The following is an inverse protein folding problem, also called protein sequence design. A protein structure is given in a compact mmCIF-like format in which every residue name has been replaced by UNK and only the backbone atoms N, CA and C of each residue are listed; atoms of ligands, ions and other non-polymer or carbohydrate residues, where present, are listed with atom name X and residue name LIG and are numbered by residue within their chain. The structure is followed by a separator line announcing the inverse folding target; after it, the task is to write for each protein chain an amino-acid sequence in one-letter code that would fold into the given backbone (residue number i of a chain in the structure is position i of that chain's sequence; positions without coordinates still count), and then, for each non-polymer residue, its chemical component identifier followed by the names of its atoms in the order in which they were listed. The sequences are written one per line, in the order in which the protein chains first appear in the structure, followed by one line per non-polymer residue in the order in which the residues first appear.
data_IF_606343538810
#
_entry.id   IF_606343538810
#
_cell.length_a   1.000
_cell.length_b   1.000
_cell.length_c   1.000
_cell.angle_alpha   90.00
_cell.angle_beta   90.00
_cell.angle_gamma   90.00
#
_symmetry.space_group_name_H-M   'P 1'
#
loop_
_entity.id
_entity.type
_entity.pdbx_description
1 polymer ?
#
# COMPACT_ATOMS: atom_id res chain seq x y z
N UNK A 1 20.00 -19.98 -20.78
CA UNK A 1 20.69 -18.83 -20.29
C UNK A 1 21.74 -18.05 -21.31
N UNK A 2 22.15 -18.63 -22.88
CA UNK A 2 22.75 -18.03 -23.53
C UNK A 2 22.19 -17.78 -24.48
N UNK A 3 20.83 -18.17 -24.84
CA UNK A 3 20.01 -17.51 -25.99
C UNK A 3 19.46 -15.97 -25.83
N UNK A 4 18.45 -16.19 -24.06
CA UNK A 4 17.98 -14.60 -23.49
C UNK A 4 18.80 -13.49 -23.27
N UNK A 5 20.07 -14.09 -23.21
CA UNK A 5 21.24 -12.63 -23.11
C UNK A 5 21.95 -12.63 -23.89
N UNK A 6 22.16 -13.40 -25.39
CA UNK A 6 22.34 -13.40 -26.89
C UNK A 6 21.21 -12.54 -27.29
N UNK A 7 19.90 -12.96 -27.33
CA UNK A 7 18.85 -12.13 -27.93
C UNK A 7 18.67 -10.80 -27.51
N UNK A 8 18.66 -10.34 -26.16
CA UNK A 8 18.98 -9.22 -25.17
C UNK A 8 20.35 -8.26 -25.44
N UNK A 9 21.43 -9.26 -25.69
CA UNK A 9 22.68 -8.71 -26.10
C UNK A 9 22.91 -8.06 -27.52
N UNK A 10 21.88 -8.58 -28.37
CA UNK A 10 22.23 -8.71 -29.85
C UNK A 10 21.17 -7.54 -30.57
N UNK A 11 20.63 -6.64 -29.56
CA UNK A 11 19.96 -5.43 -30.05
C UNK A 11 18.49 -5.85 -30.01
N UNK A 12 17.90 -6.29 -29.14
CA UNK A 12 16.12 -6.19 -28.61
C UNK A 12 15.61 -4.37 -28.37
N UNK A 13 16.41 -3.76 -27.66
CA UNK A 13 16.14 -2.49 -27.63
C UNK A 13 16.19 -1.71 -28.99
N UNK A 14 16.87 -2.29 -29.87
CA UNK A 14 16.98 -1.48 -31.56
C UNK A 14 16.28 -2.15 -31.93
N UNK A 15 15.81 -3.53 -32.75
CA UNK A 15 14.64 -3.86 -33.06
C UNK A 15 13.77 -3.83 -32.90
N UNK A 16 13.00 -4.26 -31.39
CA UNK A 16 11.64 -3.46 -31.16
C UNK A 16 11.09 -2.14 -31.19
N UNK A 17 12.15 -1.35 -31.61
CA UNK A 17 11.58 -0.12 -31.47
C UNK A 17 10.37 0.41 -32.64
N UNK A 18 11.16 -0.40 -34.02
CA UNK A 18 10.73 -0.05 -34.94
C UNK A 18 9.21 -0.64 -35.32
N UNK A 19 8.38 -0.98 -34.48
CA UNK A 19 7.12 -1.52 -33.92
C UNK A 19 6.22 -2.33 -35.48
N UNK A 20 7.12 -3.30 -36.44
CA UNK A 20 7.42 -3.93 -37.79
C UNK A 20 6.93 -5.17 -36.92
N UNK A 21 6.31 -6.04 -37.98
CA UNK A 21 6.06 -7.23 -37.49
C UNK A 21 7.08 -7.88 -37.15
N UNK A 22 8.46 -8.28 -37.60
CA UNK A 22 9.60 -8.59 -37.47
C UNK A 22 9.92 -8.42 -35.71
N UNK A 23 9.85 -7.36 -35.16
CA UNK A 23 9.75 -6.82 -33.97
C UNK A 23 8.64 -7.65 -33.27
N UNK A 24 7.55 -8.18 -33.34
CA UNK A 24 6.30 -8.64 -32.98
C UNK A 24 6.98 -10.40 -32.74
N UNK A 25 7.54 -10.91 -33.50
CA UNK A 25 7.85 -12.50 -34.24
C UNK A 25 9.16 -12.30 -32.92
N UNK A 26 10.04 -11.41 -32.66
CA UNK A 26 11.24 -11.19 -32.10
C UNK A 26 11.22 -11.38 -30.87
N UNK A 27 9.77 -10.64 -30.03
CA UNK A 27 9.18 -10.39 -28.96
C UNK A 27 8.80 -11.77 -28.38
N UNK A 28 7.88 -12.29 -28.97
CA UNK A 28 7.33 -13.96 -28.81
C UNK A 28 8.29 -15.57 -28.61
N UNK A 29 9.36 -14.78 -29.49
CA UNK A 29 10.46 -15.55 -29.51
C UNK A 29 11.42 -15.43 -28.31
N UNK A 30 11.30 -14.44 -27.71
CA UNK A 30 12.32 -14.11 -26.72
C UNK A 30 11.82 -14.65 -25.82
N UNK A 31 10.48 -14.67 -25.22
CA UNK A 31 9.23 -15.22 -24.32
C UNK A 31 9.33 -17.12 -24.38
N UNK A 32 9.37 -17.52 -25.95
CA UNK A 32 9.60 -19.13 -25.73
C UNK A 32 10.81 -19.48 -25.43
N UNK A 33 11.89 -18.92 -26.00
CA UNK A 33 13.31 -18.91 -25.60
C UNK A 33 13.57 -18.65 -24.13
N UNK A 34 12.90 -17.65 -23.55
CA UNK A 34 13.08 -17.41 -21.82
C UNK A 34 12.44 -18.98 -21.16
N UNK A 35 11.03 -19.38 -21.87
CA UNK A 35 10.21 -20.80 -21.30
C UNK A 35 11.15 -21.97 -21.51
N UNK A 36 11.93 -22.09 -22.71
CA UNK A 36 12.55 -23.07 -23.05
C UNK A 36 13.70 -23.14 -22.28
N UNK A 37 14.67 -22.05 -22.07
CA UNK A 37 15.32 -22.16 -20.70
C UNK A 37 15.24 -22.20 -19.78
N UNK A 38 14.11 -21.73 -19.02
CA UNK A 38 13.60 -21.82 -18.08
C UNK A 38 13.26 -24.01 -17.74
N UNK A 39 12.64 -24.46 -18.13
CA UNK A 39 12.48 -25.70 -18.48
C UNK A 39 13.72 -26.68 -18.70
N UNK A 40 14.79 -26.12 -19.15
CA UNK A 40 15.81 -26.72 -19.60
C UNK A 40 16.92 -26.94 -17.91
N UNK A 41 16.50 -26.27 -17.09
CA UNK A 41 17.00 -25.58 -16.12
C UNK A 41 16.42 -26.33 -14.87
N UNK A 42 15.91 -26.99 -15.09
CA UNK A 42 14.85 -27.34 -13.95
C UNK A 42 14.91 -28.85 -13.57
N UNK A 43 15.79 -29.93 -13.57
CA UNK A 43 16.29 -31.13 -13.34
C UNK A 43 17.24 -31.47 -12.31
N UNK A 44 18.08 -30.04 -11.68
CA UNK A 44 18.74 -30.22 -10.61
C UNK A 44 17.98 -29.03 -9.43
N UNK A 45 17.49 -30.04 -8.31
CA UNK A 45 17.57 -29.50 -6.97
C UNK A 45 17.57 -28.04 -6.51
N UNK A 46 16.80 -27.59 -5.89
CA UNK A 46 16.19 -26.29 -5.31
C UNK A 46 16.08 -25.27 -6.29
N UNK A 47 15.32 -24.96 -7.37
CA UNK A 47 14.36 -24.10 -7.75
C UNK A 47 13.05 -24.01 -6.74
N UNK A 48 12.77 -23.25 -5.73
CA UNK A 48 11.52 -22.58 -5.67
C UNK A 48 10.60 -22.80 -7.07
N UNK A 49 9.71 -23.63 -6.83
CA UNK A 49 8.64 -23.93 -7.48
C UNK A 49 7.58 -22.61 -8.35
N UNK A 50 8.71 -22.34 -9.83
CA UNK A 50 8.16 -21.60 -10.68
C UNK A 50 8.63 -19.75 -10.58
N UNK A 51 10.09 -19.80 -9.96
CA UNK A 51 10.88 -18.81 -10.22
C UNK A 51 12.05 -19.15 -11.48
N UNK A 52 12.24 -18.05 -12.25
CA UNK A 52 13.21 -18.17 -13.37
C UNK A 52 13.61 -16.84 -13.83
N UNK A 53 15.06 -16.77 -13.29
CA UNK A 53 15.42 -15.24 -13.94
C UNK A 53 15.64 -15.13 -15.45
N UNK A 54 15.49 -15.99 -16.59
CA UNK A 54 15.33 -15.97 -17.90
C UNK A 54 13.89 -15.24 -18.21
N UNK A 55 12.93 -16.18 -17.63
CA UNK A 55 11.53 -15.04 -17.84
C UNK A 55 11.47 -13.77 -17.44
N UNK A 56 11.74 -13.61 -16.13
CA UNK A 56 12.00 -12.10 -15.36
C UNK A 56 12.93 -11.22 -16.19
N UNK A 57 13.99 -11.89 -17.41
CA UNK A 57 15.00 -10.69 -17.98
C UNK A 57 14.10 -10.58 -19.02
N UNK A 58 13.49 -11.53 -19.58
CA UNK A 58 12.26 -11.37 -21.18
C UNK A 58 11.63 -10.44 -20.90
N UNK A 59 10.68 -10.45 -19.47
CA UNK A 59 9.52 -9.82 -19.59
C UNK A 59 10.29 -8.67 -19.80
N UNK A 60 10.96 -7.80 -18.33
CA UNK A 60 11.53 -6.93 -18.17
C UNK A 60 12.11 -6.46 -19.42
N UNK A 61 12.44 -6.83 -20.38
CA UNK A 61 13.56 -6.33 -21.47
C UNK A 61 11.97 -5.61 -22.45
N UNK A 62 11.07 -6.67 -22.51
CA UNK A 62 10.03 -6.21 -23.33
C UNK A 62 9.34 -5.30 -22.72
N UNK A 63 9.06 -5.03 -21.09
CA UNK A 63 8.24 -3.71 -20.73
C UNK A 63 9.08 -2.88 -20.81
N UNK A 64 10.20 -2.49 -20.97
CA UNK A 64 11.15 -1.54 -21.09
C UNK A 64 11.57 -1.26 -22.75
N UNK A 65 11.27 -1.91 -23.42
CA UNK A 65 11.33 -1.63 -24.87
C UNK A 65 10.76 -1.72 -26.23
N UNK A 66 9.35 -2.43 -25.29
CA UNK A 66 7.99 -2.47 -26.58
C UNK A 66 7.50 -1.32 -26.56
N UNK A 67 7.65 -0.91 -27.72
CA UNK A 67 6.99 0.86 -28.59
C UNK A 67 5.25 0.63 -28.37
N UNK A 68 5.30 -0.21 -28.41
CA UNK A 68 3.26 -0.69 -28.40
C UNK A 68 2.87 -2.14 -28.34
N UNK A 69 2.01 -2.04 -27.31
CA UNK A 69 1.26 -3.34 -27.27
C UNK A 69 0.86 -4.09 -28.29
N UNK A 70 0.71 -5.40 -28.69
CA UNK A 70 0.27 -6.49 -29.68
C UNK A 70 -0.17 -7.33 -29.53
N UNK A 71 -1.41 -7.51 -29.73
CA UNK A 71 -2.37 -8.83 -29.13
C UNK A 71 -1.08 -10.65 -29.53
N UNK A 72 -0.59 -10.70 -29.89
CA UNK A 72 0.54 -12.03 -30.36
C UNK A 72 0.99 -11.98 -28.84
N UNK A 73 1.86 -11.02 -28.58
CA UNK A 73 2.63 -10.87 -27.65
C UNK A 73 2.09 -10.91 -26.60
N UNK A 74 0.91 -10.71 -26.27
CA UNK A 74 -0.17 -10.59 -25.27
C UNK A 74 -0.47 -12.16 -25.18
N UNK A 75 -0.53 -13.12 -26.14
CA UNK A 75 -1.15 -14.18 -26.12
C UNK A 75 -0.27 -15.28 -25.67
N UNK A 76 1.32 -14.94 -26.00
CA UNK A 76 2.54 -15.61 -25.34
C UNK A 76 3.15 -15.07 -24.57
N UNK A 77 2.96 -13.89 -23.61
CA UNK A 77 2.82 -13.62 -22.09
C UNK A 77 1.80 -13.90 -20.88
N UNK A 78 0.61 -14.78 -21.74
CA UNK A 78 -0.70 -15.27 -20.79
C UNK A 78 0.09 -16.57 -21.04
N UNK A 79 0.67 -17.18 -22.03
CA UNK A 79 1.20 -18.71 -21.66
C UNK A 79 2.24 -18.71 -20.77
N UNK A 80 3.59 -17.60 -20.79
CA UNK A 80 4.28 -17.80 -19.87
C UNK A 80 3.69 -17.52 -18.67
N UNK A 81 2.86 -16.54 -18.61
CA UNK A 81 1.91 -16.55 -17.14
C UNK A 81 1.35 -17.37 -16.66
N UNK A 82 0.78 -18.68 -17.50
CA UNK A 82 0.63 -19.53 -16.90
C UNK A 82 1.61 -20.66 -16.23
N UNK A 83 2.25 -20.45 -16.35
CA UNK A 83 3.76 -21.36 -16.66
C UNK A 83 4.97 -20.67 -15.57
N UNK A 84 5.09 -19.90 -15.27
CA UNK A 84 5.83 -19.12 -14.40
C UNK A 84 5.57 -17.68 -14.06
N UNK A 85 4.47 -18.04 -12.97
CA UNK A 85 3.22 -16.83 -12.95
C UNK A 85 4.46 -16.01 -11.68
N UNK A 86 4.81 -15.52 -10.53
CA UNK A 86 5.86 -15.20 -10.31
C UNK A 86 6.72 -14.47 -10.55
N UNK A 87 7.16 -14.70 -11.89
CA UNK A 87 7.86 -13.91 -12.50
C UNK A 87 7.21 -12.87 -13.91
N UNK A 88 6.24 -13.49 -14.37
CA UNK A 88 5.49 -13.15 -15.07
C UNK A 88 4.73 -11.59 -14.86
N UNK A 89 3.96 -11.95 -14.05
CA UNK A 89 2.48 -11.46 -13.50
C UNK A 89 2.88 -10.12 -13.21
N UNK A 90 4.35 -9.82 -12.53
CA UNK A 90 4.26 -8.17 -12.30
C UNK A 90 4.34 -7.25 -13.39
N UNK A 91 5.47 -8.13 -14.75
CA UNK A 91 5.10 -7.21 -16.30
C UNK A 91 4.08 -7.06 -16.93
N UNK A 92 2.89 -7.50 -16.54
CA UNK A 92 1.75 -7.90 -17.31
C UNK A 92 0.99 -6.52 -18.20
N UNK A 93 0.93 -5.52 -16.62
CA UNK A 93 0.06 -4.47 -16.91
C UNK A 93 1.41 -3.46 -17.70
N UNK A 94 2.32 -3.33 -17.91
CA UNK A 94 3.17 -2.66 -18.71
C UNK A 94 3.60 -3.03 -20.21
N UNK A 95 2.99 -4.58 -20.59
CA UNK A 95 3.66 -5.33 -21.39
C UNK A 95 2.29 -5.28 -22.75
N UNK A 96 0.82 -5.50 -22.17
CA UNK A 96 -0.03 -5.60 -22.55
C UNK A 96 -0.75 -4.21 -23.02
N UNK A 97 -2.12 -4.06 -23.92
CA UNK A 97 -2.71 -2.16 -24.74
C UNK A 97 -3.29 -1.96 -23.93
N UNK A 98 -4.02 -2.67 -22.35
CA UNK A 98 -4.92 -2.17 -21.63
C UNK A 98 -6.50 -2.29 -22.04
N UNK A 99 -6.69 -2.68 -23.48
CA UNK A 99 -8.22 -3.01 -24.56
C UNK A 99 -8.51 -3.76 -23.33
N UNK A 100 -9.57 -3.56 -23.30
CA UNK A 100 -10.97 -4.08 -22.24
C UNK A 100 -11.04 -5.52 -22.54
N UNK A 101 -10.79 -6.12 -24.19
CA UNK A 101 -10.58 -7.44 -24.47
C UNK A 101 -9.40 -8.49 -23.58
N UNK A 102 -8.60 -7.57 -24.15
CA UNK A 102 -7.22 -8.17 -23.57
C UNK A 102 -7.00 -8.28 -22.28
N UNK A 103 -7.26 -6.92 -21.46
CA UNK A 103 -7.76 -7.30 -19.95
C UNK A 103 -8.82 -8.06 -19.35
N UNK A 104 -9.84 -8.15 -20.39
CA UNK A 104 -10.73 -9.48 -19.93
C UNK A 104 -10.22 -10.66 -20.22
N UNK A 105 -9.34 -10.83 -20.98
CA UNK A 105 -8.41 -12.28 -21.17
C UNK A 105 -7.38 -12.50 -19.70
N UNK A 106 -6.88 -11.35 -19.33
CA UNK A 106 -5.80 -11.29 -18.63
C UNK A 106 -6.50 -11.52 -16.98
N UNK A 107 -7.59 -11.79 -16.99
CA UNK A 107 -8.53 -11.43 -15.50
C UNK A 107 -8.70 -12.89 -15.52
N UNK A 108 -9.10 -13.94 -16.65
CA UNK A 108 -9.26 -14.94 -16.48
C UNK A 108 -8.24 -15.62 -16.16
N UNK A 109 -7.02 -15.93 -16.87
CA UNK A 109 -5.86 -16.48 -17.01
C UNK A 109 -5.39 -16.06 -15.12
N UNK A 110 -5.77 -14.83 -14.68
CA UNK A 110 -5.51 -15.14 -13.56
C UNK A 110 -6.04 -15.60 -12.39
N UNK A 111 -7.64 -15.62 -13.00
CA UNK A 111 -8.06 -16.58 -12.19
C UNK A 111 -8.01 -18.06 -11.78
N UNK A 112 -7.76 -18.54 -13.19
CA UNK A 112 -6.78 -20.06 -13.06
C UNK A 112 -6.14 -20.40 -12.81
N UNK A 113 -4.96 -19.52 -13.00
CA UNK A 113 -3.63 -19.63 -12.00
C UNK A 113 -4.14 -19.54 -10.54
N UNK A 114 -5.10 -18.68 -9.94
CA UNK A 114 -5.06 -17.95 -8.61
C UNK A 114 -5.86 -19.58 -7.86
N UNK A 115 -6.61 -20.41 -8.76
CA UNK A 115 -7.23 -21.33 -8.48
C UNK A 115 -6.34 -22.60 -8.47
N UNK A 116 -5.46 -23.03 -9.30
CA UNK A 116 -4.10 -23.54 -8.72
C UNK A 116 -3.25 -23.75 -7.78
N UNK A 117 -2.86 -22.33 -7.72
CA UNK A 117 -1.62 -21.78 -6.64
C UNK A 117 -2.31 -20.18 -5.96
N UNK A 118 -2.57 -20.58 -4.83
CA UNK A 118 -3.61 -19.46 -4.19
C UNK A 118 -2.17 -18.53 -3.30
N UNK A 119 -0.85 -18.96 -3.17
CA UNK A 119 0.28 -18.50 -2.94
C UNK A 119 1.01 -17.11 -4.06
N UNK A 120 0.37 -16.99 -4.79
CA UNK A 120 0.06 -16.10 -6.23
C UNK A 120 -1.05 -14.66 -5.41
N UNK A 121 -1.43 -15.19 -4.67
CA UNK A 121 -2.43 -14.05 -4.70
C UNK A 121 -1.86 -12.47 -4.47
N UNK A 122 -0.29 -12.66 -4.12
CA UNK A 122 0.47 -11.11 -3.77
C UNK A 122 0.60 -11.17 -5.54
N UNK A 123 1.11 -11.47 -6.02
CA UNK A 123 1.98 -10.77 -7.30
C UNK A 123 0.79 -10.26 -8.21
N UNK A 124 -0.20 -11.59 -8.25
CA UNK A 124 -1.67 -11.01 -9.17
C UNK A 124 -1.88 -10.02 -8.39
N UNK A 125 -2.52 -10.18 -7.10
CA UNK A 125 -3.61 -8.48 -6.64
C UNK A 125 -2.28 -7.51 -6.94
N UNK A 126 -1.13 -6.78 -7.09
CA UNK A 126 0.16 -6.18 -7.50
C UNK A 126 -0.66 -5.75 -9.14
N UNK A 127 -0.43 -6.99 -9.69
CA UNK A 127 -0.66 -6.66 -11.32
C UNK A 127 -2.11 -6.26 -11.41
N UNK A 128 -3.12 -6.27 -11.15
CA UNK A 128 -4.14 -6.22 -11.52
C UNK A 128 -4.69 -4.94 -10.93
N UNK A 129 -3.70 -4.43 -9.61
CA UNK A 129 -4.09 -3.26 -9.70
C UNK A 129 -3.58 -1.98 -10.07
N UNK A 130 -2.60 -2.39 -11.06
CA UNK A 130 -1.86 -1.42 -12.34
C UNK A 130 -2.63 -1.72 -14.11
N UNK A 131 -4.19 -2.55 -13.64
CA UNK A 131 -4.65 -2.44 -14.95
C UNK A 131 -5.95 -1.73 -15.12
N UNK A 132 -5.93 -1.08 -16.28
CA UNK A 132 -7.28 0.07 -16.48
C UNK A 132 -8.57 -1.22 -16.61
N UNK A 133 -9.32 -1.77 -15.20
CA UNK A 133 -9.99 -2.54 -14.82
C UNK A 133 -11.43 -1.95 -15.72
N UNK A 134 -12.76 -2.75 -16.24
CA UNK A 134 -14.00 -1.98 -16.29
C UNK A 134 -14.39 -1.84 -14.48
N UNK A 135 -15.98 -1.14 -14.88
CA UNK A 135 -16.52 -1.19 -13.61
C UNK A 135 -16.40 -2.61 -13.01
N UNK A 136 -17.30 -3.27 -13.57
CA UNK A 136 -17.74 -4.73 -13.06
C UNK A 136 -16.41 -5.07 -12.77
N UNK A 137 -15.38 -5.31 -13.61
CA UNK A 137 -14.22 -6.18 -13.12
C UNK A 137 -13.98 -5.50 -11.69
N UNK A 138 -13.11 -4.19 -11.93
CA UNK A 138 -13.32 -3.59 -10.08
C UNK A 138 -13.89 -3.65 -8.87
N UNK A 139 -15.01 -4.18 -9.39
CA UNK A 139 -16.19 -4.56 -8.43
C UNK A 139 -15.66 -6.02 -7.88
N UNK A 140 -15.27 -6.73 -8.81
CA UNK A 140 -14.98 -8.12 -8.32
C UNK A 140 -13.45 -8.00 -7.85
N UNK A 141 -12.45 -7.70 -8.16
CA UNK A 141 -11.49 -7.08 -7.76
C UNK A 141 -11.41 -6.60 -6.25
N UNK A 142 -12.06 -5.63 -5.65
CA UNK A 142 -12.34 -4.82 -4.27
C UNK A 142 -12.58 -6.68 -3.50
N UNK A 143 -13.25 -7.17 -4.06
CA UNK A 143 -13.38 -8.27 -3.25
C UNK A 143 -12.64 -9.53 -3.05
N UNK A 144 -12.08 -9.56 -4.17
CA UNK A 144 -10.64 -10.29 -3.98
C UNK A 144 -9.32 -9.67 -3.60
N UNK A 145 -9.26 -8.32 -3.20
CA UNK A 145 -8.54 -7.61 -2.45
C UNK A 145 -9.17 -7.72 -0.89
N UNK A 146 -10.37 -7.58 -0.69
CA UNK A 146 -10.99 -7.94 0.86
C UNK A 146 -10.73 -9.30 1.27
N UNK A 147 -10.95 -10.33 0.09
CA UNK A 147 -10.51 -11.40 0.85
C UNK A 147 -8.69 -11.70 1.07
N UNK A 148 -7.96 -11.16 0.29
CA UNK A 148 -6.09 -11.21 -0.12
C UNK A 148 -5.99 -10.66 2.04
N UNK A 149 -6.50 -9.14 2.04
CA UNK A 149 -6.02 -8.78 3.24
C UNK A 149 -6.59 -9.78 4.75
N UNK A 150 -7.59 -10.92 4.66
CA UNK A 150 -7.75 -11.85 5.63
C UNK A 150 -7.06 -13.35 5.15
N UNK A 151 -6.27 -13.39 3.85
CA UNK A 151 -5.64 -14.94 3.95
C UNK A 151 -4.35 -14.71 3.28
N UNK A 152 -3.78 -13.49 3.38
CA UNK A 152 -2.32 -13.52 3.34
C UNK A 152 -1.53 -13.27 4.46
N UNK A 153 -0.29 -14.21 4.68
CA UNK A 153 0.39 -14.00 5.86
C UNK A 153 0.58 -12.49 6.10
N UNK A 154 1.19 -12.23 7.91
CA UNK A 154 0.95 -11.16 7.88
C UNK A 154 2.03 -10.32 7.05
N UNK A 155 3.39 -10.89 6.66
CA UNK A 155 4.42 -10.37 6.27
C UNK A 155 4.22 -9.77 4.72
N UNK A 156 3.26 -10.43 4.10
CA UNK A 156 2.90 -10.09 2.78
C UNK A 156 1.81 -8.80 2.91
N UNK A 157 0.85 -8.60 4.57
CA UNK A 157 0.28 -7.33 4.11
C UNK A 157 0.66 -6.01 3.61
N UNK A 158 1.92 -5.56 3.74
CA UNK A 158 2.13 -4.51 3.02
C UNK A 158 1.84 -4.55 1.49
N UNK A 159 2.27 -5.48 1.09
CA UNK A 159 2.06 -5.28 -0.80
C UNK A 159 0.61 -5.39 -0.92
N UNK A 160 -0.42 -6.30 -0.28
CA UNK A 160 -1.81 -6.22 -0.72
C UNK A 160 -2.19 -4.64 0.28
N UNK A 161 -2.33 -4.29 1.47
CA UNK A 161 -2.46 -2.35 1.52
C UNK A 161 -1.91 -1.93 0.11
N UNK A 162 -0.87 -1.83 -0.06
CA UNK A 162 -0.05 -1.18 -1.44
C UNK A 162 -1.16 -0.95 -2.64
N UNK A 163 -1.24 -2.56 -3.03
CA UNK A 163 -2.78 -2.87 -4.05
C UNK A 163 -3.75 -2.22 -3.97
N UNK A 164 -4.32 -2.27 -2.73
CA UNK A 164 -5.82 -1.74 -1.97
C UNK A 164 -5.68 -0.04 -2.20
N UNK A 165 -4.55 0.58 -1.62
CA UNK A 165 -4.15 1.96 -1.92
C UNK A 165 -4.47 1.99 -3.28
N UNK A 166 -3.49 1.59 -4.63
CA UNK A 166 -3.23 1.64 -5.52
C UNK A 166 -4.80 1.51 -6.56
N UNK A 167 -5.31 0.83 -6.33
CA UNK A 167 -6.50 0.27 -6.68
C UNK A 167 -8.17 1.11 -6.26
N UNK A 168 -7.83 1.51 -5.09
CA UNK A 168 -8.48 2.24 -4.46
C UNK A 168 -8.39 3.83 -5.13
N UNK A 169 -7.09 4.34 -6.04
CA UNK A 169 -7.14 5.85 -6.97
C UNK A 169 -7.44 5.67 -8.29
N UNK A 170 -7.88 3.88 -8.83
CA UNK A 170 -8.62 3.89 -10.27
C UNK A 170 -9.92 4.93 -10.27
N UNK A 171 -10.02 5.73 -12.05
CA UNK A 171 -11.24 6.45 -12.03
C UNK A 171 -12.72 5.70 -12.00
N UNK A 172 -14.01 6.45 -12.02
CA UNK A 172 -14.67 5.92 -12.52
C UNK A 172 -15.98 5.39 -11.39
N UNK A 173 -15.86 6.15 -9.92
CA UNK A 173 -16.57 6.33 -8.85
C UNK A 173 -16.10 7.61 -8.36
N UNK A 174 -17.17 8.18 -7.47
CA UNK A 174 -16.73 9.38 -6.17
C UNK A 174 -15.82 8.91 -5.69
N UNK A 175 -14.69 10.12 -5.63
CA UNK A 175 -13.32 9.67 -5.13
C UNK A 175 -13.88 9.75 -3.59
N UNK A 176 -14.59 10.53 -2.79
CA UNK A 176 -15.10 10.32 -1.84
C UNK A 176 -15.27 8.85 -1.39
N UNK A 177 -16.28 7.99 -2.05
CA UNK A 177 -16.75 6.51 -1.69
C UNK A 177 -15.29 5.66 -1.81
N UNK A 178 -15.06 5.89 -2.76
CA UNK A 178 -13.20 4.74 -3.25
C UNK A 178 -12.15 5.11 -1.58
N UNK A 179 -12.12 6.41 -1.22
CA UNK A 179 -11.29 6.59 -0.04
C UNK A 179 -11.92 6.14 1.15
N UNK A 180 -13.20 6.25 1.41
CA UNK A 180 -13.56 5.48 2.12
C UNK A 180 -13.84 3.84 2.39
N UNK A 181 -14.12 3.46 1.10
CA UNK A 181 -13.96 1.88 1.21
C UNK A 181 -12.36 1.20 1.58
N UNK A 182 -11.49 2.12 0.82
CA UNK A 182 -9.89 2.03 0.97
C UNK A 182 -9.57 2.24 2.49
N UNK A 183 -9.80 3.09 3.13
CA UNK A 183 -9.92 3.49 4.88
C UNK A 183 -10.30 2.59 5.95
N UNK A 184 -11.16 2.50 5.11
CA UNK A 184 -12.11 0.78 6.27
C UNK A 184 -11.93 -0.32 6.25
N UNK A 185 -11.33 -0.84 4.65
CA UNK A 185 -10.33 -2.08 4.39
C UNK A 185 -9.15 -2.01 5.18
N UNK A 186 -8.27 -1.26 5.19
CA UNK A 186 -6.51 -0.97 5.29
C UNK A 186 -7.08 -0.95 7.07
N UNK A 187 -8.10 -0.17 8.02
CA UNK A 187 -8.05 -0.05 9.46
C UNK A 187 -8.54 -1.47 9.75
N UNK A 188 -9.41 -2.21 9.02
CA UNK A 188 -10.39 -3.39 9.65
C UNK A 188 -9.36 -4.56 9.66
N UNK A 189 -8.24 -4.43 8.45
CA UNK A 189 -7.10 -5.49 8.69
C UNK A 189 -5.65 -5.50 9.56
N UNK A 190 -5.34 -4.10 9.61
CA UNK A 190 -3.88 -3.55 10.41
C UNK A 190 -3.96 -3.41 11.69
N UNK A 191 -5.22 -3.68 12.43
CA UNK A 191 -5.53 -3.48 13.50
C UNK A 191 -4.59 -3.94 14.48
N UNK A 192 -4.20 -5.78 14.56
CA UNK A 192 -3.83 -6.12 14.95
C UNK A 192 -2.13 -6.79 14.99
N UNK A 193 -1.76 -6.23 13.74
CA UNK A 193 -0.54 -6.22 12.77
C UNK A 193 0.59 -6.52 13.98
N UNK A 194 1.87 -7.16 13.52
CA UNK A 194 3.36 -6.71 14.67
C UNK A 194 3.98 -5.18 14.36
N UNK A 195 4.77 -5.11 15.08
CA UNK A 195 5.70 -3.61 15.41
C UNK A 195 6.02 -3.40 13.69
N UNK A 196 7.12 -4.78 13.41
CA UNK A 196 7.92 -4.40 12.02
C UNK A 196 6.86 -4.73 11.24
N UNK A 197 5.66 -4.95 10.56
CA UNK A 197 5.21 -5.31 9.44
C UNK A 197 4.15 -4.05 9.61
N UNK A 198 3.62 -3.24 10.86
CA UNK A 198 3.37 -2.32 11.27
C UNK A 198 3.73 -0.92 10.89
N UNK A 199 5.09 -0.55 10.62
CA UNK A 199 6.11 0.10 10.46
C UNK A 199 5.96 0.32 8.69
N UNK A 200 5.87 -0.56 7.90
CA UNK A 200 5.92 -0.59 6.54
C UNK A 200 4.77 -0.68 6.49
N UNK A 201 3.21 -0.80 6.95
CA UNK A 201 1.71 -0.29 7.05
C UNK A 201 2.09 1.07 6.41
N UNK A 202 2.33 1.68 7.94
CA UNK A 202 1.86 3.24 8.57
C UNK A 202 2.56 3.76 7.43
N UNK A 203 4.06 3.60 7.34
CA UNK A 203 4.49 4.24 6.07
C UNK A 203 3.90 4.10 4.84
N UNK A 204 4.04 3.21 4.29
CA UNK A 204 2.63 3.28 2.70
C UNK A 204 1.47 4.03 2.90
N UNK A 205 0.93 4.04 3.96
CA UNK A 205 -0.28 4.56 4.00
C UNK A 205 -0.31 6.16 3.75
N UNK A 206 0.87 6.54 4.99
CA UNK A 206 0.91 8.04 4.90
C UNK A 206 1.53 8.63 3.91
N UNK A 207 3.03 7.99 3.08
CA UNK A 207 2.70 8.40 1.56
C UNK A 207 1.66 8.56 0.81
N UNK A 208 0.94 7.88 0.58
CA UNK A 208 0.04 7.83 -0.28
C UNK A 208 -1.46 8.99 0.42
N UNK A 209 -1.34 9.16 1.63
CA UNK A 209 -2.47 10.05 2.27
C UNK A 209 -1.97 11.92 2.03
N UNK A 210 -0.37 12.21 2.06
CA UNK A 210 0.01 13.33 1.89
C UNK A 210 -0.03 13.58 0.45
N UNK A 211 -0.25 12.51 -0.25
CA UNK A 211 -0.36 13.06 -2.25
C UNK A 211 -2.15 12.79 -1.96
N UNK A 212 -2.79 12.24 -1.56
CA UNK A 212 -4.17 12.32 -1.74
C UNK A 212 -4.95 12.98 -0.58
N UNK A 213 -5.33 13.68 -0.06
CA UNK A 213 -6.39 14.35 0.53
C UNK A 213 -7.78 13.52 0.84
N UNK A 214 -8.44 13.19 0.00
CA UNK A 214 -9.75 12.48 -0.02
C UNK A 214 -9.54 11.39 0.92
N UNK A 215 -8.27 10.37 0.63
CA UNK A 215 -8.24 9.52 1.52
C UNK A 215 -7.68 9.64 2.86
N UNK A 216 -6.95 10.64 3.41
CA UNK A 216 -6.44 11.07 4.70
C UNK A 216 -8.03 11.51 4.96
N UNK A 217 -8.44 12.39 4.89
CA UNK A 217 -9.93 12.78 4.95
C UNK A 217 -10.68 11.88 5.63
N UNK A 218 -10.70 10.51 4.59
CA UNK A 218 -11.75 9.09 4.72
C UNK A 218 -10.83 8.53 6.12
N UNK A 219 -9.98 8.41 6.45
CA UNK A 219 -9.24 7.39 7.70
C UNK A 219 -9.77 8.58 8.99
N UNK A 220 -9.22 9.88 8.69
CA UNK A 220 -9.54 11.16 10.01
C UNK A 220 -11.13 10.86 9.94
N UNK A 221 -12.15 10.89 9.48
CA UNK A 221 -13.27 10.89 9.19
C UNK A 221 -14.44 9.69 9.90
N UNK A 222 -13.49 8.36 9.70
CA UNK A 222 -14.11 7.34 10.43
C UNK A 222 -13.40 6.89 11.65
N UNK A 223 -12.16 7.24 11.97
CA UNK A 223 -11.56 7.37 13.77
C UNK A 223 -12.13 8.28 14.63
N UNK A 224 -13.04 9.55 14.08
CA UNK A 224 -13.71 10.33 14.32
C UNK A 224 -15.00 9.85 14.59
N UNK A 225 -15.66 8.92 14.24
CA UNK A 225 -16.86 8.16 14.44
C UNK A 225 -17.03 8.22 16.20
N UNK A 226 -18.34 8.20 16.33
CA UNK A 226 -19.00 7.86 17.85
C UNK A 226 -18.83 6.46 17.77
N UNK A 227 -18.06 5.50 18.64
CA UNK A 227 -18.61 3.92 18.98
C UNK A 227 -17.62 3.22 18.16
N UNK A 228 -16.90 4.43 17.07
CA UNK A 228 -15.91 3.37 16.77
C UNK A 228 -14.21 3.37 17.48
N UNK A 229 -13.56 1.98 17.90
CA UNK A 229 -12.56 2.14 18.63
C UNK A 229 -11.02 2.76 17.49
N UNK A 230 -10.65 3.43 18.39
CA UNK A 230 -9.28 3.80 17.55
C UNK A 230 -7.99 2.99 17.79
N UNK A 231 -7.25 2.83 16.25
CA UNK A 231 -6.16 1.86 16.03
C UNK A 231 -4.72 2.60 15.90
N UNK A 232 -3.90 1.96 15.91
CA UNK A 232 -2.57 2.31 16.02
C UNK A 232 -2.09 3.42 14.83
N UNK A 233 -2.84 3.02 13.69
CA UNK A 233 -2.83 3.51 12.63
C UNK A 233 -3.46 4.90 12.74
N UNK A 234 -4.71 5.07 13.18
CA UNK A 234 -5.62 6.14 13.30
C UNK A 234 -4.52 7.07 13.96
N UNK A 235 -3.64 6.80 15.08
CA UNK A 235 -3.06 7.77 15.93
C UNK A 235 -1.63 8.57 14.97
N UNK A 236 -1.18 7.74 14.32
CA UNK A 236 -0.20 7.78 13.26
C UNK A 236 -1.04 8.79 12.29
N UNK A 237 -1.86 8.48 11.99
CA UNK A 237 -2.49 9.89 10.85
C UNK A 237 -2.68 10.51 11.63
N UNK A 238 -3.12 11.00 12.65
CA UNK A 238 -4.05 12.09 13.77
C UNK A 238 -2.36 12.72 13.85
N UNK A 239 -1.23 12.14 14.47
CA UNK A 239 0.38 13.37 13.74
C UNK A 239 0.70 13.89 12.62
N UNK A 240 0.81 12.63 11.78
CA UNK A 240 0.76 12.97 10.26
C UNK A 240 -0.02 14.31 10.15
N UNK A 241 -0.86 14.14 10.38
CA UNK A 241 -1.91 15.60 9.58
C UNK A 241 -1.92 17.03 10.65
N UNK A 242 -1.72 16.08 11.61
CA UNK A 242 -1.00 17.86 12.77
C UNK A 242 -0.07 18.26 12.82
N UNK A 243 1.09 17.86 12.12
CA UNK A 243 2.58 18.13 11.50
C UNK A 243 2.24 18.85 10.83
N UNK A 244 1.47 18.94 9.51
CA UNK A 244 1.29 19.25 8.66
C UNK A 244 -0.08 20.13 8.33
N UNK A 245 -0.16 20.98 7.87
CA UNK A 245 -1.31 22.34 7.54
C UNK A 245 -2.40 21.53 6.65
N UNK A 246 -2.31 20.82 5.58
CA UNK A 246 -3.46 20.88 4.86
C UNK A 246 -4.82 19.87 5.57
N UNK A 247 -4.61 18.97 6.34
CA UNK A 247 -5.93 18.38 6.82
C UNK A 247 -6.00 18.37 8.56
N UNK A 248 -4.99 19.66 9.03
CA UNK A 248 -4.96 19.68 10.69
C UNK A 248 -6.24 19.78 10.89
N UNK A 249 -7.46 20.62 10.51
CA UNK A 249 -8.62 21.10 11.34
C UNK A 249 -9.26 19.56 11.65
N UNK A 250 -9.16 18.68 10.42
CA UNK A 250 -10.08 17.56 10.33
C UNK A 250 -9.57 16.70 11.69
N UNK A 251 -8.17 16.43 11.63
CA UNK A 251 -7.48 15.65 12.43
C UNK A 251 -7.54 16.10 13.88
N UNK A 252 -7.46 17.37 14.58
CA UNK A 252 -8.36 18.00 15.87
C UNK A 252 -9.43 17.49 16.00
N UNK A 253 -10.28 17.69 14.93
CA UNK A 253 -12.01 17.39 15.07
C UNK A 253 -11.93 15.81 15.77
N UNK A 254 -11.41 14.85 15.43
CA UNK A 254 -10.90 13.36 15.05
C UNK A 254 -10.49 13.26 16.24
N UNK A 255 -9.65 13.79 16.85
CA UNK A 255 -8.95 13.70 17.96
C UNK A 255 -9.64 14.03 19.15
N UNK A 256 -10.78 15.03 19.11
CA UNK A 256 -11.39 15.33 20.44
C UNK A 256 -12.44 15.20 20.40
N UNK A 257 -13.01 14.11 18.80
CA UNK A 257 -13.94 13.31 19.33
C UNK A 257 -13.89 11.91 19.83
N UNK A 258 -12.24 11.49 19.52
CA UNK A 258 -12.03 9.88 20.15
C UNK A 258 -12.12 9.94 21.54
N UNK A 259 -11.49 11.74 21.90
CA UNK A 259 -11.23 11.78 23.73
C UNK A 259 -12.83 11.78 24.06
N UNK A 260 -13.24 13.08 23.72
CA UNK A 260 -14.71 12.96 24.08
C UNK A 260 -15.52 12.10 24.64
N UNK A 261 -15.60 10.78 23.35
CA UNK A 261 -15.98 9.70 23.35
C UNK A 261 -15.24 8.33 24.44
N UNK A 262 -14.22 8.81 24.87
CA UNK A 262 -13.42 7.47 25.52
C UNK A 262 -12.82 6.40 24.64
N UNK A 263 -12.68 6.59 23.14
CA UNK A 263 -12.56 5.80 22.30
C UNK A 263 -11.13 5.09 21.99
N UNK A 264 -10.19 5.80 23.12
CA UNK A 264 -8.76 5.57 23.84
C UNK A 264 -8.68 5.31 25.00
N UNK A 265 -8.28 4.70 25.48
CA UNK A 265 -7.79 4.04 26.70
C UNK A 265 -6.58 4.90 27.08
N UNK A 266 -6.25 5.41 28.14
CA UNK A 266 -4.66 5.84 28.54
C UNK A 266 -3.51 4.40 28.45
N UNK A 267 -3.86 3.29 29.19
CA UNK A 267 -2.59 2.21 28.93
C UNK A 267 -2.45 2.22 27.64
N UNK A 268 -4.07 1.86 26.41
CA UNK A 268 -3.53 1.47 25.01
C UNK A 268 -3.01 2.99 24.54
N UNK A 269 -3.31 3.98 24.86
CA UNK A 269 -2.43 4.95 24.04
C UNK A 269 -0.94 5.28 24.48
N UNK A 270 -0.26 5.32 25.37
CA UNK A 270 0.50 4.53 26.13
C UNK A 270 1.31 3.53 25.42
N UNK A 271 0.51 2.09 25.82
CA UNK A 271 1.17 1.38 24.86
C UNK A 271 1.56 1.29 23.40
N UNK A 272 0.56 2.39 22.64
CA UNK A 272 0.71 2.39 21.33
C UNK A 272 1.94 3.07 20.94
N UNK A 273 1.91 4.70 21.96
CA UNK A 273 3.49 5.12 21.56
C UNK A 273 4.69 4.25 21.59
N UNK A 274 5.17 3.65 22.73
CA UNK A 274 6.21 2.75 22.99
C UNK A 274 6.27 1.96 21.89
N UNK A 275 5.20 0.93 21.98
CA UNK A 275 5.42 -0.14 20.70
C UNK A 275 5.57 0.10 19.12
N UNK A 276 5.52 1.35 19.26
CA UNK A 276 5.26 1.49 17.97
C UNK A 276 6.22 2.62 17.30
N UNK A 277 7.21 3.23 18.12
CA UNK A 277 8.15 3.70 19.04
C UNK A 277 8.87 4.63 17.38
N UNK A 278 9.19 3.53 16.67
CA UNK A 278 9.87 4.04 15.56
C UNK A 278 9.03 4.94 14.37
N UNK A 279 8.08 4.24 14.16
CA UNK A 279 6.60 5.08 13.40
C UNK A 279 6.83 6.33 13.66
N UNK A 280 6.37 6.38 14.95
CA UNK A 280 5.86 8.14 15.18
C UNK A 280 7.27 9.15 15.73
N UNK A 281 8.08 8.70 15.67
CA UNK A 281 9.59 9.21 15.44
C UNK A 281 9.68 10.33 13.78
N UNK A 282 9.29 9.92 13.49
CA UNK A 282 9.09 10.26 12.32
C UNK A 282 7.51 12.03 12.30
N UNK A 283 6.88 11.91 13.14
CA UNK A 283 6.19 12.62 13.33
C UNK A 283 6.15 13.70 15.03
N UNK A 284 7.27 13.78 15.61
CA UNK A 284 7.63 14.70 16.59
C UNK A 284 6.74 15.84 16.81
N UNK A 285 6.52 16.74 16.02
CA UNK A 285 5.79 17.87 15.94
C UNK A 285 4.55 17.47 16.02
N UNK A 286 3.78 16.35 15.58
CA UNK A 286 2.79 15.78 15.29
C UNK A 286 2.55 15.55 16.77
N UNK A 287 3.27 14.97 17.37
CA UNK A 287 2.98 14.43 19.29
C UNK A 287 2.84 15.57 19.84
N UNK A 288 3.50 16.61 19.72
CA UNK A 288 4.13 18.04 20.35
C UNK A 288 2.41 18.86 20.28
N UNK A 289 1.67 18.62 19.25
CA UNK A 289 0.48 19.41 18.55
C UNK A 289 -0.53 18.27 19.58
N UNK A 290 -0.61 17.22 19.43
CA UNK A 290 -1.43 16.65 19.66
C UNK A 290 -1.73 16.43 21.32
N UNK A 291 -0.46 16.92 21.94
CA UNK A 291 -0.29 17.23 23.57
C UNK A 291 -1.22 18.37 24.05
N UNK A 292 -0.83 19.40 22.96
CA UNK A 292 -1.16 20.90 22.92
C UNK A 292 -2.58 21.17 22.99
N UNK A 293 -3.41 19.81 21.96
CA UNK A 293 -4.60 20.12 21.72
C UNK A 293 -5.50 19.54 23.11
N UNK A 294 -4.85 18.65 23.49
CA UNK A 294 -5.51 17.51 24.72
C UNK A 294 -5.46 19.09 26.29
N UNK A 295 -4.20 19.73 26.11
CA UNK A 295 -3.94 20.90 26.68
C UNK A 295 -4.91 21.94 26.67
N UNK A 296 -5.13 22.91 25.52
CA UNK A 296 -5.86 24.26 25.54
C UNK A 296 -7.26 23.78 25.58
N UNK A 297 -8.16 22.05 25.27
CA UNK A 297 -9.42 21.77 25.24
C UNK A 297 -10.09 21.66 26.61
N UNK A 298 -8.69 21.81 27.70
CA UNK A 298 -8.83 21.47 28.64
C UNK A 298 -9.26 19.67 29.19
N UNK A 299 -8.87 19.27 28.62
CA UNK A 299 -8.72 17.60 28.77
C UNK A 299 -7.63 17.23 29.58
N UNK A 300 -6.87 17.60 30.17
CA UNK A 300 -5.98 17.43 31.32
C UNK A 300 -6.90 16.55 31.91
N UNK A 301 -7.51 16.40 32.58
CA UNK A 301 -8.38 15.95 33.59
C UNK A 301 -8.89 14.28 32.20
N UNK A 302 -8.52 14.53 31.56
CA UNK A 302 -8.78 13.05 30.73
C UNK A 302 -7.59 12.54 30.84
N UNK A 303 -6.99 11.45 31.39
CA UNK A 303 -6.48 10.36 32.09
C UNK A 303 -5.42 10.08 30.63
N UNK A 304 -6.09 9.61 29.39
CA UNK A 304 -5.63 9.59 28.51
C UNK A 304 -4.67 10.83 27.62
N UNK A 305 -5.51 11.69 27.74
CA UNK A 305 -4.00 13.11 27.05
C UNK A 305 -2.95 12.99 28.25
N UNK A 306 -3.25 13.26 29.12
CA UNK A 306 -1.81 12.46 30.47
C UNK A 306 -0.70 11.80 29.91
N UNK A 307 -1.76 10.21 29.51
CA UNK A 307 -0.79 8.95 29.44
C UNK A 307 -0.37 9.52 28.08
N UNK A 308 -0.86 10.01 26.96
CA UNK A 308 -0.15 10.48 25.91
C UNK A 308 1.07 11.33 26.29
N UNK A 309 1.30 11.95 27.21
CA UNK A 309 2.35 13.35 26.82
C UNK A 309 3.35 12.55 27.83
N UNK A 310 3.23 11.94 28.76
CA UNK A 310 3.86 11.26 29.65
C UNK A 310 4.97 9.94 28.74
N UNK A 311 3.64 9.05 28.09
CA UNK A 311 4.36 8.31 26.80
C UNK A 311 5.58 8.71 26.03
N UNK A 312 4.92 10.23 25.49
CA UNK A 312 5.81 10.51 24.56
C UNK A 312 7.26 11.50 25.31
N UNK A 313 6.50 12.06 26.52
CA UNK A 313 8.13 12.28 26.99
C UNK A 313 8.93 11.23 27.45
N UNK A 314 8.54 10.31 28.02
CA UNK A 314 9.61 9.34 28.04
C UNK A 314 10.34 8.55 26.72
N UNK A 315 9.47 8.37 25.21
CA UNK A 315 10.04 7.56 24.55
C UNK A 315 10.65 8.43 23.70
N UNK A 316 10.38 10.22 23.52
CA UNK A 316 10.99 10.94 22.66
C UNK A 316 11.65 12.00 23.54
N UNK A 317 12.82 12.24 23.87
CA UNK A 317 14.13 12.86 24.58
C UNK A 317 14.11 14.60 23.60
N UNK A 318 13.49 14.46 21.95
CA UNK A 318 13.97 15.15 20.89
C UNK A 318 13.11 16.54 21.74
N UNK A 319 11.55 16.00 21.84
CA UNK A 319 10.42 17.20 22.51
C UNK A 319 10.06 17.25 23.77
N UNK A 320 11.27 16.47 24.72
CA UNK A 320 10.97 16.99 25.89
C UNK A 320 10.85 18.18 26.60
N UNK A 321 11.45 19.38 25.68
CA UNK A 321 11.86 20.79 26.31
C UNK A 321 10.32 21.55 25.84
N UNK A 322 10.05 21.04 24.89
CA UNK A 322 9.12 21.51 24.13
C UNK A 322 7.29 21.47 24.24
N UNK A 323 7.06 19.61 24.85
CA UNK A 323 5.85 19.79 25.93
C UNK A 323 6.31 20.35 27.27
N UNK A 324 7.33 20.49 27.84
CA UNK A 324 7.03 21.57 28.93
C UNK A 324 6.99 22.89 29.12
N UNK A 325 7.13 23.40 28.38
CA UNK A 325 7.00 24.93 27.55
C UNK A 325 5.82 25.08 27.06
N UNK A 326 4.94 24.29 26.63
CA UNK A 326 3.64 24.03 26.00
C UNK A 326 3.04 23.94 27.27
N UNK A 327 3.27 22.79 28.19
CA UNK A 327 2.06 22.77 29.75
C UNK A 327 2.71 24.05 30.51
N UNK A 328 4.14 24.64 30.29
CA UNK A 328 3.39 25.73 31.04
C UNK A 328 2.64 27.14 30.53
N UNK A 329 3.04 27.28 29.76
CA UNK A 329 2.21 27.98 28.87
C UNK A 329 0.60 27.85 28.60
N UNK A 330 -0.24 26.57 28.56
CA UNK A 330 -1.57 26.37 28.77
C UNK A 330 -2.29 27.00 30.34
N UNK A 331 -1.36 26.72 31.52
CA UNK A 331 -1.00 27.17 32.78
C UNK A 331 -1.73 28.39 33.06
N UNK A 332 -0.93 29.10 32.36
CA UNK A 332 -0.56 30.74 31.85
C UNK A 332 -1.46 31.14 31.62
N UNK A 333 -2.17 30.86 30.17
CA UNK A 333 -3.47 31.40 29.99
C UNK A 333 -4.78 31.14 30.42
N UNK A 334 -4.88 30.35 30.90
CA UNK A 334 -6.09 30.05 31.80
C UNK A 334 -5.75 30.88 33.24
N UNK A 335 -5.34 31.07 33.76
CA UNK A 335 -5.16 32.09 34.95
C UNK A 335 -6.20 33.50 34.24
N UNK A 336 -7.26 33.51 34.64
CA UNK A 336 -8.33 34.91 34.74
C UNK A 336 -7.29 35.93 34.74
N UNK A 337 -7.46 36.82 33.54
CA UNK A 337 -6.80 38.20 34.24
C UNK A 337 -7.55 38.73 35.47
N UNK A 338 -6.28 38.92 35.96
CA UNK A 338 -6.86 39.80 37.45
C UNK A 338 -7.62 41.01 37.69
#
# INVERSE_FOLDING_TARGET
MREVERLVREGIGVRIRDGGDESVECAVRLLRGAVEDASSCGIGEELSEGQSDSVRTACRALAENLPRPHEKVTAALLEVVSLFPYDAAPYVADIISGDPGEVATVVEVYREVLSADRNLLVPITASLSDLPLTPNQSREFRATLSYALTAVDEDDMPSIVRSVLRHGTQEGISVTDRAQWVARQIRRHTRDVGPGVFALIAQVVCDHCRVNPALARAFLKISGQPGVAVSPLDMVLWVMSLQGHRDRQVAVKSVLMALRTNAISPEYAQQVIEQFKVTFEIYLEGLRRFAQIVFDEGLESSDVGFAWVLASWKTYPQIRNALVADLAWSTVRRQPNP
#
